data_IF_847475144503
#
_entry.id   IF_847475144503
#
_cell.length_a   1.000
_cell.length_b   1.000
_cell.length_c   1.000
_cell.angle_alpha   90.00
_cell.angle_beta   90.00
_cell.angle_gamma   90.00
#
_symmetry.space_group_name_H-M   'P 1'
#
loop_
_entity.id
_entity.type
_entity.pdbx_description
1 polymer ?
#
# COMPACT_ATOMS: atom_id res chain seq x y z
N UNK A 1 15.52 -18.62 9.32
CA UNK A 1 14.34 -18.65 8.43
C UNK A 1 13.12 -19.57 9.61
N UNK A 2 12.10 -18.67 10.02
CA UNK A 2 11.50 -19.48 10.76
C UNK A 2 9.70 -19.77 9.98
N UNK A 3 9.53 -20.99 9.19
CA UNK A 3 8.20 -21.38 8.73
C UNK A 3 7.53 -21.47 10.05
N UNK A 4 6.86 -20.22 9.93
CA UNK A 4 5.43 -20.07 10.49
C UNK A 4 4.40 -20.30 9.77
N UNK A 5 3.58 -21.57 9.88
CA UNK A 5 1.81 -22.13 9.78
C UNK A 5 1.22 -21.29 9.96
N UNK A 6 1.02 -19.93 9.03
CA UNK A 6 -0.46 -19.31 9.25
C UNK A 6 -1.16 -19.53 8.05
N UNK A 7 -2.36 -20.39 8.55
CA UNK A 7 -3.44 -21.04 8.09
C UNK A 7 -4.24 -19.94 7.12
N UNK A 8 -4.98 -20.32 6.58
CA UNK A 8 -6.28 -19.89 5.85
C UNK A 8 -7.33 -19.14 6.53
N UNK A 9 -7.77 -19.98 7.97
CA UNK A 9 -8.53 -19.60 8.72
C UNK A 9 -7.46 -18.31 10.00
N UNK A 10 -6.40 -18.53 9.68
CA UNK A 10 -5.69 -16.96 10.53
C UNK A 10 -5.40 -15.81 9.62
N UNK A 11 -5.11 -16.20 8.50
CA UNK A 11 -5.42 -15.22 7.45
C UNK A 11 -6.77 -14.25 8.05
N UNK A 12 -7.74 -14.53 7.39
CA UNK A 12 -9.01 -13.67 7.51
C UNK A 12 -9.76 -13.34 9.06
N UNK A 13 -9.21 -14.59 10.11
CA UNK A 13 -9.48 -13.60 11.17
C UNK A 13 -8.47 -12.50 11.85
N UNK A 14 -7.30 -12.50 11.05
CA UNK A 14 -6.54 -11.23 11.25
C UNK A 14 -7.12 -9.97 10.44
N UNK A 15 -7.20 -10.37 9.57
CA UNK A 15 -8.10 -9.01 9.18
C UNK A 15 -9.00 -8.29 9.77
N UNK A 16 -9.39 -7.26 9.26
CA UNK A 16 -10.62 -5.88 9.81
C UNK A 16 -11.84 -7.01 8.79
N UNK A 17 -12.86 -6.66 9.80
CA UNK A 17 -14.39 -7.56 8.86
C UNK A 17 -14.53 -7.07 7.79
N UNK A 18 -14.21 -5.62 7.45
CA UNK A 18 -14.88 -5.18 5.93
C UNK A 18 -13.68 -5.29 4.64
N UNK A 19 -11.70 -5.55 5.20
CA UNK A 19 -11.25 -6.06 4.75
C UNK A 19 -11.32 -7.51 3.98
N UNK A 20 -11.87 -8.63 5.37
CA UNK A 20 -11.88 -10.08 5.00
C UNK A 20 -13.03 -10.21 3.96
N UNK A 21 -14.06 -9.22 4.25
CA UNK A 21 -15.59 -9.44 3.45
C UNK A 21 -15.69 -9.03 1.99
N UNK A 22 -14.66 -8.01 1.79
CA UNK A 22 -14.27 -7.48 0.61
C UNK A 22 -13.46 -8.99 0.05
N UNK A 23 -12.25 -9.27 0.53
CA UNK A 23 -11.50 -10.25 -0.35
C UNK A 23 -12.60 -11.75 -0.05
N UNK A 24 -13.19 -12.08 0.60
CA UNK A 24 -13.99 -13.42 0.11
C UNK A 24 -14.83 -13.18 -0.66
N UNK A 25 -15.73 -12.45 -1.14
CA UNK A 25 -15.91 -11.49 -2.19
C UNK A 25 -15.51 -11.76 -3.52
N UNK A 26 -13.99 -11.32 -3.72
CA UNK A 26 -13.28 -10.84 -5.00
C UNK A 26 -12.65 -11.99 -5.46
N UNK A 27 -11.69 -12.89 -3.97
CA UNK A 27 -10.96 -13.93 -4.27
C UNK A 27 -11.52 -15.17 -3.47
N UNK A 28 -11.45 -16.70 -4.39
CA UNK A 28 -11.98 -18.05 -3.83
C UNK A 28 -10.97 -18.36 -2.66
N UNK A 29 -9.97 -17.92 -2.62
CA UNK A 29 -8.79 -18.02 -1.50
C UNK A 29 -7.85 -17.15 -1.78
N UNK A 30 -6.88 -17.15 -0.20
CA UNK A 30 -5.35 -15.99 -0.49
C UNK A 30 -4.60 -16.85 -0.93
N UNK A 31 -3.66 -16.54 -1.86
CA UNK A 31 -2.26 -16.85 -2.40
C UNK A 31 -1.72 -17.40 -0.77
N UNK A 32 -0.57 -18.19 -1.10
CA UNK A 32 0.20 -18.38 -0.15
C UNK A 32 1.49 -17.15 0.40
N UNK A 33 1.46 -16.42 -0.92
CA UNK A 33 2.09 -15.05 -0.30
C UNK A 33 0.94 -14.06 0.29
N UNK A 34 -0.09 -14.16 0.12
CA UNK A 34 -0.62 -13.40 0.85
C UNK A 34 -1.07 -13.77 2.41
N UNK A 35 -1.25 -14.89 2.44
CA UNK A 35 -1.16 -15.89 3.70
C UNK A 35 -0.03 -15.40 4.94
N UNK A 36 1.02 -15.24 3.78
CA UNK A 36 2.25 -14.94 4.81
C UNK A 36 2.83 -13.98 4.94
N UNK A 37 2.52 -12.99 4.01
CA UNK A 37 2.80 -11.16 3.94
C UNK A 37 2.34 -10.85 4.81
N UNK A 38 0.67 -10.57 4.53
CA UNK A 38 0.02 -9.84 5.07
C UNK A 38 -0.38 -9.78 6.66
N UNK A 39 0.08 -10.50 7.82
CA UNK A 39 -0.07 -10.42 8.64
C UNK A 39 0.88 -10.23 9.38
N UNK A 40 1.83 -10.50 8.58
CA UNK A 40 3.41 -9.91 8.81
C UNK A 40 3.62 -8.55 8.32
N UNK A 41 3.25 -7.84 7.53
CA UNK A 41 3.09 -6.68 6.92
C UNK A 41 2.31 -5.56 7.93
N UNK A 42 1.38 -6.03 8.67
CA UNK A 42 0.03 -5.51 9.34
C UNK A 42 0.72 -5.80 11.08
N UNK A 43 1.69 -6.66 11.38
CA UNK A 43 2.50 -6.47 12.06
C UNK A 43 3.90 -5.45 12.48
N UNK A 44 3.72 -5.02 11.23
CA UNK A 44 5.15 -4.17 10.91
C UNK A 44 6.01 -4.89 10.38
N UNK A 45 6.09 -6.10 10.42
CA UNK A 45 7.53 -6.93 10.44
C UNK A 45 8.34 -6.62 8.52
N UNK A 46 9.70 -6.49 8.62
CA UNK A 46 9.96 -6.52 7.43
C UNK A 46 9.78 -7.97 6.74
N UNK A 47 9.53 -8.08 5.65
CA UNK A 47 9.35 -9.25 4.89
C UNK A 47 10.17 -9.18 3.31
N UNK A 48 10.81 -10.12 3.00
CA UNK A 48 11.36 -10.37 1.60
C UNK A 48 10.63 -11.59 0.88
N UNK A 49 9.42 -10.80 0.28
CA UNK A 49 8.48 -11.89 -1.09
C UNK A 49 9.49 -12.31 -1.86
N UNK A 50 9.58 -13.16 -2.14
CA UNK A 50 10.18 -13.99 -3.45
C UNK A 50 9.57 -14.77 -4.01
N UNK A 51 8.46 -14.94 -4.94
CA UNK A 51 7.79 -15.62 -5.43
C UNK A 51 7.81 -15.29 -7.26
N UNK A 52 6.91 -16.69 -8.13
CA UNK A 52 6.76 -16.43 -9.71
C UNK A 52 5.93 -15.05 -10.05
N UNK A 53 5.91 -14.80 -10.87
CA UNK A 53 4.61 -13.91 -11.74
C UNK A 53 3.74 -14.70 -11.57
N UNK A 54 2.37 -13.41 -11.20
CA UNK A 54 1.05 -14.03 -11.34
C UNK A 54 0.78 -14.57 -9.87
N UNK A 55 1.92 -15.03 -8.95
CA UNK A 55 1.26 -15.37 -7.50
C UNK A 55 0.39 -14.55 -6.86
N UNK A 56 -0.09 -13.07 -6.91
CA UNK A 56 -0.53 -11.85 -6.27
C UNK A 56 0.10 -11.62 -5.23
N UNK A 57 1.84 -11.21 -5.60
CA UNK A 57 2.69 -10.29 -4.83
C UNK A 57 2.24 -8.89 -4.08
N UNK A 58 1.57 -8.31 -5.41
CA UNK A 58 1.25 -6.95 -5.43
C UNK A 58 0.11 -6.50 -4.57
N UNK A 59 -0.86 -7.27 -4.45
CA UNK A 59 -1.60 -7.45 -3.50
C UNK A 59 -1.12 -8.07 -2.18
N UNK A 60 -0.23 -9.08 -1.98
CA UNK A 60 0.16 -9.51 -0.61
C UNK A 60 0.75 -8.50 -0.21
N UNK A 61 1.87 -7.69 -0.59
CA UNK A 61 2.48 -6.45 -0.11
C UNK A 61 1.79 -5.19 0.03
N UNK A 62 0.55 -5.02 -0.44
CA UNK A 62 -0.36 -4.04 -0.26
C UNK A 62 -1.50 -4.05 0.79
N UNK A 63 -1.98 -5.48 1.09
CA UNK A 63 -3.32 -5.66 1.37
C UNK A 63 -3.12 -5.46 2.85
N UNK A 64 -1.96 -5.76 3.73
CA UNK A 64 -1.87 -5.42 5.14
C UNK A 64 -2.04 -4.14 5.39
N UNK A 65 -1.24 -3.26 4.59
CA UNK A 65 -1.41 -1.56 4.75
C UNK A 65 -2.74 -1.21 4.39
N UNK A 66 -3.81 -1.91 3.45
CA UNK A 66 -4.51 -1.32 3.22
C UNK A 66 -5.66 -2.21 4.46
N UNK A 67 -5.53 -3.13 4.82
CA UNK A 67 -5.79 -3.32 6.71
C UNK A 67 -5.76 -2.68 7.47
N UNK A 68 -4.56 -1.98 7.59
CA UNK A 68 -4.47 -0.85 8.52
C UNK A 68 -4.57 0.04 8.34
N UNK A 69 -5.00 0.95 6.74
CA UNK A 69 -5.84 2.59 6.92
C UNK A 69 -6.93 2.09 7.09
N UNK A 70 -7.73 1.17 7.17
CA UNK A 70 -9.11 0.72 7.31
C UNK A 70 -9.36 0.77 8.61
N UNK A 71 -8.58 0.09 9.09
CA UNK A 71 -8.80 0.27 10.71
C UNK A 71 -8.63 1.80 11.28
N UNK A 72 -7.55 2.49 11.05
CA UNK A 72 -7.10 3.89 11.70
C UNK A 72 -9.14 4.70 11.09
N UNK A 73 -9.09 4.19 10.48
CA UNK A 73 -9.82 5.24 9.39
C UNK A 73 -11.66 4.85 10.08
N UNK A 74 -11.65 4.11 10.76
CA UNK A 74 -12.98 3.24 11.13
C UNK A 74 -12.51 3.47 12.63
N UNK A 75 -11.29 3.88 13.13
CA UNK A 75 -11.08 4.57 14.82
C UNK A 75 -10.87 6.19 14.44
N UNK A 76 -11.52 6.90 13.48
CA UNK A 76 -11.37 7.91 13.76
C UNK A 76 -9.97 8.16 13.71
N UNK A 77 -8.70 7.72 13.89
CA UNK A 77 -7.37 8.07 13.62
C UNK A 77 -6.71 8.30 12.05
N UNK A 78 -6.94 7.84 11.12
CA UNK A 78 -6.70 8.36 10.42
C UNK A 78 -5.95 9.53 9.38
N UNK A 79 -4.73 10.03 9.70
CA UNK A 79 -4.08 11.22 9.54
C UNK A 79 -4.41 11.44 8.12
N UNK A 80 -5.08 12.97 7.54
CA UNK A 80 -5.02 13.68 6.82
C UNK A 80 -4.15 14.38 6.09
N UNK A 81 -3.23 14.10 5.47
CA UNK A 81 -2.03 14.75 4.67
C UNK A 81 -1.22 13.69 5.27
N UNK A 82 -0.84 12.74 5.27
CA UNK A 82 -0.04 12.02 5.79
C UNK A 82 0.44 10.80 4.73
N UNK A 83 1.64 10.74 4.44
CA UNK A 83 2.10 9.77 3.59
C UNK A 83 2.81 8.39 4.62
N UNK A 84 1.80 7.52 4.56
CA UNK A 84 2.08 5.94 5.25
C UNK A 84 2.64 4.87 4.81
N UNK A 85 2.22 4.76 3.56
CA UNK A 85 3.34 4.30 1.99
C UNK A 85 3.97 4.78 1.49
N UNK A 86 5.31 4.12 1.33
CA UNK A 86 5.55 4.90 0.29
C UNK A 86 6.30 3.33 -1.22
N UNK A 87 5.82 3.32 -2.13
CA UNK A 87 6.09 2.05 -2.98
C UNK A 87 7.03 3.01 -3.72
N UNK A 88 7.89 2.67 -4.56
CA UNK A 88 9.33 2.46 -5.18
C UNK A 88 9.45 1.60 -6.00
N UNK A 89 9.31 2.09 -7.51
CA UNK A 89 9.06 1.30 -8.55
C UNK A 89 10.80 1.54 -9.50
N UNK A 90 11.14 0.56 -10.00
CA UNK A 90 12.62 0.41 -11.00
C UNK A 90 11.85 1.29 -12.18
N UNK A 91 10.77 0.56 -12.53
CA UNK A 91 9.90 0.84 -13.76
C UNK A 91 8.78 2.12 -13.43
N UNK A 92 8.09 3.28 -14.54
CA UNK A 92 7.77 3.98 -14.63
C UNK A 92 6.09 3.35 -14.79
N UNK A 93 6.67 2.33 -16.28
CA UNK A 93 4.92 1.82 -16.45
C UNK A 93 4.47 0.56 -15.55
N UNK A 94 5.20 0.18 -14.74
CA UNK A 94 4.86 -0.54 -13.59
C UNK A 94 4.17 0.18 -12.27
N UNK A 95 5.02 1.77 -12.28
CA UNK A 95 4.32 2.90 -11.15
C UNK A 95 3.01 2.54 -11.69
N UNK A 96 2.52 3.29 -12.53
CA UNK A 96 1.45 3.26 -13.30
C UNK A 96 0.19 2.12 -13.32
N UNK A 97 0.85 0.84 -13.23
CA UNK A 97 -0.01 -0.93 -13.59
C UNK A 97 -0.67 -1.00 -11.76
N UNK A 98 0.46 -0.54 -10.89
CA UNK A 98 0.38 -0.49 -9.28
C UNK A 98 -0.83 0.30 -8.55
N UNK A 99 -0.49 1.79 -9.49
CA UNK A 99 -1.23 2.53 -8.95
C UNK A 99 -3.06 2.12 -9.19
N UNK A 100 -3.41 1.61 -10.33
CA UNK A 100 -4.50 1.50 -11.04
C UNK A 100 -5.13 0.02 -10.36
N UNK A 101 -4.02 -0.89 -10.10
CA UNK A 101 -4.51 -2.09 -9.19
C UNK A 101 -4.65 -1.71 -7.76
N UNK A 102 -4.29 -0.99 -7.20
CA UNK A 102 -4.89 -0.54 -5.85
C UNK A 102 -6.07 0.46 -5.94
N UNK A 103 -6.68 0.35 -6.75
CA UNK A 103 -7.88 1.85 -6.86
C UNK A 103 -8.92 0.24 -7.13
N UNK A 104 -8.76 -1.04 -7.14
CA UNK A 104 -10.04 -2.08 -7.52
C UNK A 104 -9.78 -2.30 -5.67
N UNK A 105 -9.01 -3.06 -5.08
CA UNK A 105 -9.67 -3.22 -3.45
C UNK A 105 -10.19 -1.86 -2.82
N UNK A 106 -9.71 -0.49 -2.85
CA UNK A 106 -9.99 0.99 -2.62
C UNK A 106 -11.61 1.13 -3.17
N UNK A 107 -12.01 0.84 -4.05
CA UNK A 107 -13.14 1.47 -4.88
C UNK A 107 -14.12 -0.46 -4.19
N UNK A 108 -13.61 -1.40 -4.38
CA UNK A 108 -14.78 -2.80 -3.51
C UNK A 108 -14.61 -2.51 -1.93
N UNK A 109 -13.84 -1.69 -0.94
CA UNK A 109 -14.08 -1.13 -0.31
C UNK A 109 -14.72 0.04 -0.06
N UNK A 110 -14.98 0.99 -0.78
CA UNK A 110 -16.24 2.12 -0.74
C UNK A 110 -15.07 3.09 0.35
N UNK A 111 -13.55 2.96 -0.35
CA UNK A 111 -12.43 3.93 0.33
C UNK A 111 -11.76 4.56 -0.57
N UNK A 112 -12.11 4.90 -2.00
CA UNK A 112 -11.12 5.44 -3.00
C UNK A 112 -11.06 7.00 -2.75
N UNK A 113 -11.81 7.91 -1.98
CA UNK A 113 -12.35 9.09 -1.71
C UNK A 113 -11.40 9.47 -0.32
N UNK A 114 -11.50 8.15 0.33
CA UNK A 114 -10.57 8.50 1.84
C UNK A 114 -9.52 7.60 1.77
N UNK A 115 -8.93 6.68 1.47
CA UNK A 115 -7.46 6.45 1.18
C UNK A 115 -7.02 6.25 -0.14
N UNK A 116 -6.80 8.07 -0.49
CA UNK A 116 -5.52 8.25 -1.68
C UNK A 116 -4.42 7.26 -1.87
N UNK A 117 -4.67 7.45 -3.26
CA UNK A 117 -3.32 6.53 -3.58
C UNK A 117 -2.92 8.29 -4.39
N UNK A 118 -1.69 8.43 -4.45
CA UNK A 118 -0.76 9.26 -5.98
C UNK A 118 0.35 9.03 -6.33
N UNK A 119 0.51 9.07 -7.58
CA UNK A 119 1.59 8.97 -8.42
C UNK A 119 2.70 9.89 -8.15
N UNK A 120 3.91 9.81 -8.33
CA UNK A 120 5.22 11.12 -8.35
C UNK A 120 5.95 10.57 -8.95
N UNK A 121 6.36 10.53 -10.05
CA UNK A 121 7.52 10.58 -11.02
C UNK A 121 7.67 11.59 -12.01
N UNK A 122 8.77 11.58 -13.05
CA UNK A 122 9.18 12.49 -13.76
C UNK A 122 8.53 12.87 -14.37
N UNK A 123 7.25 12.00 -14.94
CA UNK A 123 5.83 12.76 -15.67
C UNK A 123 4.65 13.36 -15.15
N UNK A 124 4.73 13.47 -13.63
CA UNK A 124 3.59 14.10 -12.81
C UNK A 124 4.09 15.48 -13.56
N UNK A 125 2.63 15.98 -13.71
CA UNK A 125 2.75 17.67 -14.18
C UNK A 125 2.90 18.59 -13.05
N UNK A 126 3.24 19.79 -13.27
CA UNK A 126 3.63 20.94 -12.23
C UNK A 126 2.52 21.24 -11.43
N UNK A 127 1.14 20.72 -11.85
CA UNK A 127 -0.20 21.33 -11.27
C UNK A 127 -0.65 19.72 -10.07
N UNK A 128 -0.44 18.71 -10.47
CA UNK A 128 -0.37 17.29 -10.06
C UNK A 128 0.77 17.15 -8.59
N UNK A 129 1.98 17.60 -8.75
CA UNK A 129 3.08 17.54 -7.93
C UNK A 129 2.97 18.89 -7.12
N UNK A 130 2.30 20.15 -7.67
CA UNK A 130 1.53 20.88 -6.29
C UNK A 130 0.50 20.53 -5.44
N UNK A 131 -0.15 19.91 -5.72
CA UNK A 131 -1.79 19.59 -5.17
C UNK A 131 -1.11 18.36 -4.45
N UNK A 132 -0.09 17.04 -4.66
CA UNK A 132 0.27 16.32 -4.03
C UNK A 132 0.91 17.27 -2.77
N UNK A 133 1.82 17.92 -2.87
CA UNK A 133 2.61 18.53 -2.27
C UNK A 133 1.98 19.44 -0.85
N UNK A 134 0.38 20.24 -1.58
CA UNK A 134 -0.52 20.63 -0.43
C UNK A 134 -1.51 19.46 0.42
N UNK A 135 -1.88 18.06 -0.55
CA UNK A 135 -2.65 17.47 0.53
C UNK A 135 -2.17 15.60 -0.31
N UNK A 136 -0.80 15.62 0.55
CA UNK A 136 -0.01 14.36 0.11
C UNK A 136 -1.06 13.12 0.53
N UNK A 137 -1.10 11.84 -0.57
CA UNK A 137 -1.73 11.35 -0.78
C UNK A 137 -1.34 10.34 0.75
N UNK A 138 -2.29 8.84 0.77
CA UNK A 138 -1.54 7.63 2.33
C UNK A 138 -0.74 6.76 1.67
N UNK A 139 -0.80 6.58 0.26
CA UNK A 139 -0.15 6.09 -0.62
C UNK A 139 1.33 6.06 -1.73
N UNK A 140 1.82 6.65 -1.47
CA UNK A 140 2.59 7.39 -2.61
C UNK A 140 3.22 6.58 -3.63
N UNK A 141 3.45 6.06 -5.08
CA UNK A 141 3.82 5.41 -5.71
C UNK A 141 4.84 6.55 -6.83
N UNK A 142 6.32 5.74 -6.12
CA UNK A 142 7.22 6.49 -6.90
C UNK A 142 8.54 5.67 -7.69
N UNK A 143 9.46 6.30 -8.18
CA UNK A 143 10.95 6.21 -8.58
C UNK A 143 12.12 6.15 -7.83
N UNK A 144 13.05 5.57 -7.87
CA UNK A 144 13.95 5.80 -6.92
C UNK A 144 14.00 7.17 -7.46
N UNK A 145 13.97 7.65 -8.41
CA UNK A 145 15.07 9.20 -8.71
C UNK A 145 14.02 10.36 -8.33
N UNK A 146 12.96 9.78 -8.34
CA UNK A 146 11.36 10.81 -7.88
C UNK A 146 11.86 10.87 -6.29
N UNK A 147 11.36 10.10 -5.52
CA UNK A 147 11.30 10.00 -4.04
C UNK A 147 12.92 11.10 -3.53
N UNK A 148 14.10 10.79 -4.15
CA UNK A 148 15.04 11.33 -4.19
C UNK A 148 15.21 12.91 -3.91
N UNK A 149 14.15 13.54 -4.87
CA UNK A 149 14.01 15.07 -5.20
C UNK A 149 12.70 15.28 -4.32
N UNK A 150 11.93 14.42 -3.91
CA UNK A 150 10.51 15.20 -2.95
C UNK A 150 10.84 14.65 -1.50
N UNK A 151 12.19 13.65 -1.22
CA UNK A 151 12.78 13.97 0.13
C UNK A 151 12.98 15.25 1.26
N UNK A 152 13.92 15.64 0.56
CA UNK A 152 14.28 17.42 0.49
C UNK A 152 13.05 17.93 1.00
N UNK A 153 12.15 18.15 0.05
CA UNK A 153 10.88 19.23 0.29
C UNK A 153 10.31 19.41 1.22
N UNK A 154 10.16 20.32 2.38
CA UNK A 154 9.13 20.60 3.75
C UNK A 154 7.85 20.15 3.06
N UNK A 155 6.88 20.65 2.21
CA UNK A 155 5.75 20.14 2.34
C UNK A 155 5.75 18.56 2.45
N UNK A 156 6.59 17.25 1.84
CA UNK A 156 6.75 15.90 1.75
C UNK A 156 7.56 15.91 3.25
N UNK A 157 8.40 16.39 3.78
CA UNK A 157 8.74 15.65 4.78
C UNK A 157 8.18 15.92 5.73
N UNK A 158 7.18 17.02 6.05
CA UNK A 158 5.96 16.12 7.41
C UNK A 158 5.04 15.67 7.27
N UNK A 159 4.73 14.93 5.60
CA UNK A 159 3.93 14.13 5.44
C UNK A 159 5.35 12.67 5.83
N UNK A 160 5.83 12.81 4.75
CA UNK A 160 6.66 11.10 5.18
C UNK A 160 7.23 10.87 6.36
N UNK A 161 7.39 11.82 7.77
CA UNK A 161 7.77 11.58 8.96
C UNK A 161 6.80 10.44 9.27
N UNK A 162 5.35 10.32 8.55
CA UNK A 162 4.23 9.84 9.53
C UNK A 162 4.59 8.30 8.62
N UNK A 163 5.24 8.01 7.62
CA UNK A 163 5.40 6.59 6.82
C UNK A 163 5.54 5.99 7.67
N UNK A 164 5.21 3.89 7.82
CA UNK A 164 4.95 3.02 8.31
C UNK A 164 5.57 2.22 7.67
N UNK A 165 5.40 2.46 6.11
CA UNK A 165 5.46 1.10 5.32
C UNK A 165 6.42 1.34 4.03
N UNK A 166 7.51 0.94 3.32
CA UNK A 166 8.35 1.36 2.56
C UNK A 166 7.96 -0.35 1.77
N UNK A 167 7.83 -0.19 0.21
CA UNK A 167 7.87 -1.17 -0.36
C UNK A 167 8.92 -0.68 -1.57
N UNK A 168 9.50 -1.70 -1.43
CA UNK A 168 10.80 -1.63 -2.93
C UNK A 168 10.40 -2.79 -3.83
N UNK A 169 10.03 -2.79 -5.00
CA UNK A 169 9.70 -3.70 -5.90
C UNK A 169 11.04 -3.41 -6.72
N UNK A 170 11.66 -4.89 -6.78
CA UNK A 170 13.02 -4.95 -7.81
C UNK A 170 14.21 -4.42 -7.64
#
# INVERSE_FOLDING_TARGET
>A
MRTVNCGVADFFESLHPRCAKWFRREFERPTEAQELCVPRIRNRESVLLSSPTGSGKTLAGFFGIIDTLVREHEAGELKANAIRCVYVSPLRALAYDIEKNLQQPLRGLGLEDTITVGLRTGDTSASERQKQRRKPPHILITTPESLAIVLPQKGYRDALSKCDFVIVDE
#
